data_IF_823358772660
#
_entry.id   IF_823358772660
#
_cell.length_a   1.000
_cell.length_b   1.000
_cell.length_c   1.000
_cell.angle_alpha   90.00
_cell.angle_beta   90.00
_cell.angle_gamma   90.00
#
_symmetry.space_group_name_H-M   'P 1'
#
loop_
_entity.id
_entity.type
_entity.pdbx_description
1 polymer ?
#
# COMPACT_ATOMS: atom_id res chain seq x y z
N UNK A 1 -3.58 3.05 -20.13
CA UNK A 1 -3.63 3.62 -18.30
C UNK A 1 -4.58 2.37 -17.58
N UNK A 2 -5.73 1.97 -17.91
CA UNK A 2 -6.46 0.98 -17.28
C UNK A 2 -5.90 -0.04 -16.37
N UNK A 3 -4.72 -0.34 -17.74
CA UNK A 3 -4.14 -2.03 -17.46
C UNK A 3 -3.03 -1.90 -16.11
N UNK A 4 -2.49 -0.75 -16.48
CA UNK A 4 -1.28 -0.27 -15.53
C UNK A 4 -1.63 -0.36 -14.32
N UNK A 5 -2.62 0.40 -14.06
CA UNK A 5 -3.77 1.35 -12.88
C UNK A 5 -4.16 -0.09 -12.03
N UNK A 6 -5.07 -0.92 -12.79
CA UNK A 6 -5.31 -2.42 -12.57
C UNK A 6 -4.05 -3.22 -12.20
N UNK A 7 -3.26 -3.55 -12.54
CA UNK A 7 -1.92 -4.33 -12.07
C UNK A 7 -1.61 -3.76 -10.62
N UNK A 8 -1.29 -2.60 -11.24
CA UNK A 8 -0.86 -1.95 -9.58
C UNK A 8 -1.37 -1.81 -8.41
N UNK A 9 -3.19 -1.71 -8.56
CA UNK A 9 -4.20 -2.64 -8.07
C UNK A 9 -3.98 -3.52 -7.15
N UNK A 10 -4.40 -4.51 -8.40
CA UNK A 10 -4.21 -6.14 -7.82
C UNK A 10 -3.38 -6.44 -7.33
N UNK A 11 -1.79 -6.25 -7.35
CA UNK A 11 -0.92 -6.69 -6.51
C UNK A 11 -0.70 -5.95 -5.59
N UNK A 12 -1.10 -4.44 -5.05
CA UNK A 12 -0.97 -4.30 -3.41
C UNK A 12 -2.28 -4.47 -2.95
N UNK A 13 -3.19 -4.98 -3.54
CA UNK A 13 -4.42 -5.57 -2.21
C UNK A 13 -4.24 -6.93 -2.14
N UNK A 14 -3.78 -7.77 -3.45
CA UNK A 14 -2.84 -9.01 -3.17
C UNK A 14 -1.99 -9.02 -1.96
N UNK A 15 -0.68 -8.45 -1.61
CA UNK A 15 0.20 -8.29 -0.89
C UNK A 15 -0.34 -7.72 0.83
N UNK A 16 -1.26 -6.70 0.69
CA UNK A 16 -2.19 -6.09 1.86
C UNK A 16 -2.80 -7.59 2.60
N UNK A 17 -4.13 -8.46 1.72
CA UNK A 17 -4.48 -9.75 1.75
C UNK A 17 -3.64 -10.84 2.48
N UNK A 18 -3.11 -11.24 1.96
CA UNK A 18 -1.92 -11.67 2.04
C UNK A 18 -1.65 -11.83 3.73
N UNK A 19 -1.05 -10.63 3.84
CA UNK A 19 -0.42 -10.23 5.42
C UNK A 19 -1.74 -10.35 6.30
N UNK A 20 -3.19 -9.80 5.84
CA UNK A 20 -4.18 -9.51 6.80
C UNK A 20 -4.58 -10.93 6.84
N UNK A 21 -4.78 -11.89 6.09
CA UNK A 21 -4.56 -13.44 6.26
C UNK A 21 -4.28 -14.15 7.31
N UNK A 22 -2.74 -13.87 7.29
CA UNK A 22 -1.69 -14.33 8.11
C UNK A 22 -2.05 -14.07 9.48
N UNK A 23 -2.20 -12.48 9.78
CA UNK A 23 -2.52 -11.92 10.51
C UNK A 23 -3.73 -12.45 11.58
N UNK A 24 -4.85 -12.12 10.98
CA UNK A 24 -6.16 -12.30 11.48
C UNK A 24 -6.92 -13.80 11.51
N UNK A 25 -6.71 -14.75 10.27
CA UNK A 25 -7.14 -15.66 10.07
C UNK A 25 -6.25 -17.37 10.52
N UNK A 26 -4.47 -16.30 10.45
CA UNK A 26 -3.73 -17.84 10.96
C UNK A 26 -3.07 -17.74 12.25
N UNK A 27 -3.55 -16.13 12.43
CA UNK A 27 -3.26 -15.74 14.23
C UNK A 27 -1.66 -15.61 14.22
N UNK A 28 -0.86 -15.78 12.93
CA UNK A 28 0.71 -15.62 12.66
C UNK A 28 1.23 -14.19 13.82
N UNK A 29 1.73 -14.22 14.08
CA UNK A 29 2.39 -13.44 14.79
C UNK A 29 3.39 -12.43 13.45
N UNK A 30 3.36 -11.09 14.44
CA UNK A 30 3.98 -10.08 13.06
C UNK A 30 5.22 -10.67 12.04
N UNK A 31 5.96 -11.18 13.02
CA UNK A 31 7.17 -11.75 12.31
C UNK A 31 7.32 -13.05 11.24
N UNK A 32 6.14 -13.70 11.77
CA UNK A 32 5.97 -14.84 10.51
C UNK A 32 4.99 -14.49 9.73
N UNK A 33 4.50 -13.47 9.89
CA UNK A 33 3.32 -12.98 9.15
C UNK A 33 4.05 -11.86 7.52
N UNK A 34 5.21 -11.24 8.04
CA UNK A 34 5.39 -9.76 7.66
C UNK A 34 7.41 -9.97 7.68
N UNK A 35 7.68 -11.26 7.68
CA UNK A 35 9.09 -11.94 7.89
C UNK A 35 10.21 -10.82 7.29
N UNK A 36 9.57 -10.20 6.54
CA UNK A 36 10.77 -9.24 5.57
C UNK A 36 10.53 -8.03 6.50
N UNK A 37 9.68 -6.99 7.35
CA UNK A 37 9.68 -6.06 8.22
C UNK A 37 9.60 -6.07 9.12
N UNK A 38 9.46 -7.61 9.91
CA UNK A 38 9.25 -7.02 11.56
C UNK A 38 10.23 -8.58 11.96
N UNK A 39 10.84 -8.47 13.15
CA UNK A 39 11.55 -9.81 13.58
C UNK A 39 10.49 -10.19 14.84
N UNK A 40 11.40 -11.16 15.54
CA UNK A 40 10.45 -11.50 16.56
C UNK A 40 10.33 -10.88 18.01
N UNK A 41 11.35 -10.09 17.71
CA UNK A 41 11.64 -8.84 18.97
C UNK A 41 10.15 -7.61 18.91
N UNK A 42 9.49 -7.71 17.47
CA UNK A 42 8.49 -6.77 17.16
C UNK A 42 6.87 -7.53 17.37
N UNK A 43 7.04 -8.79 17.83
CA UNK A 43 5.95 -9.53 18.02
C UNK A 43 4.94 -9.03 19.35
N UNK A 44 4.30 -8.66 19.07
CA UNK A 44 3.05 -7.52 20.06
C UNK A 44 1.79 -8.26 19.53
N UNK A 45 0.63 -8.13 19.98
CA UNK A 45 -0.63 -8.15 19.48
C UNK A 45 -1.03 -6.72 19.22
N UNK A 46 -1.05 -6.17 19.66
CA UNK A 46 -0.93 -4.36 19.35
C UNK A 46 -0.64 -4.41 18.35
N UNK A 47 0.41 -4.67 17.89
CA UNK A 47 1.29 -4.35 17.14
C UNK A 47 1.21 -4.97 15.39
N UNK A 48 0.20 -6.10 15.59
CA UNK A 48 -0.54 -6.94 14.76
C UNK A 48 -1.84 -5.90 14.41
N UNK A 49 -2.18 -5.42 15.29
CA UNK A 49 -3.45 -5.39 15.06
C UNK A 49 -3.23 -3.81 14.48
N UNK A 50 -2.24 -3.15 14.95
CA UNK A 50 -2.15 -1.27 14.45
C UNK A 50 -1.51 -1.93 12.86
N UNK A 51 -0.82 -2.79 12.55
CA UNK A 51 -0.51 -3.04 11.08
C UNK A 51 -1.94 -3.62 10.53
N UNK A 52 -2.50 -4.51 11.04
CA UNK A 52 -3.73 -4.44 10.76
C UNK A 52 -4.88 -3.81 9.98
N UNK A 53 -5.09 -3.00 10.83
CA UNK A 53 -5.73 -1.71 10.54
C UNK A 53 -5.41 -0.57 9.76
N UNK A 54 -4.02 -0.28 9.57
CA UNK A 54 -2.92 0.31 8.43
C UNK A 54 -3.77 -0.25 7.18
N UNK A 55 -3.32 -1.55 7.01
CA UNK A 55 -3.71 -2.18 5.90
C UNK A 55 -4.87 -2.59 5.30
N UNK A 56 -6.00 -2.56 6.04
CA UNK A 56 -6.89 -2.12 5.80
C UNK A 56 -7.60 -0.84 5.53
N UNK A 57 -7.13 0.27 6.01
CA UNK A 57 -6.94 1.54 5.41
C UNK A 57 -6.87 1.85 4.04
N UNK A 58 -5.68 1.70 4.06
CA UNK A 58 -4.97 1.45 2.62
C UNK A 58 -5.34 0.55 1.46
N UNK A 59 -6.20 -0.35 1.58
CA UNK A 59 -6.90 -0.95 1.09
C UNK A 59 -8.47 -0.64 0.90
N UNK A 60 -8.91 0.42 1.09
CA UNK A 60 -10.24 0.69 1.50
C UNK A 60 -10.25 1.96 -0.02
N UNK A 61 -9.55 2.47 -0.42
CA UNK A 61 -9.71 3.79 -1.62
C UNK A 61 -9.49 2.73 -2.65
N UNK A 62 -8.74 2.39 -2.76
CA UNK A 62 -8.67 1.42 -3.84
C UNK A 62 -9.89 0.05 -4.42
N UNK A 63 -10.46 -0.35 -3.05
CA UNK A 63 -11.32 -0.87 -3.69
C UNK A 63 -12.42 -0.22 -4.52
N UNK A 64 -12.48 1.38 -3.91
CA UNK A 64 -13.63 2.13 -4.31
C UNK A 64 -12.91 2.08 -5.94
N UNK A 65 -11.21 2.58 -6.12
CA UNK A 65 -11.14 2.86 -7.88
C UNK A 65 -11.76 1.52 -8.39
N UNK A 66 -12.03 0.50 -7.70
CA UNK A 66 -12.89 -0.87 -8.57
C UNK A 66 -13.89 -0.04 -9.26
N UNK A 67 -14.48 0.34 -8.27
CA UNK A 67 -15.77 0.99 -8.81
C UNK A 67 -16.13 2.27 -9.68
N UNK A 68 -15.43 3.39 -9.67
CA UNK A 68 -15.00 4.67 -10.13
C UNK A 68 -13.47 4.95 -10.41
N UNK A 69 -13.23 4.78 -11.44
CA UNK A 69 -11.63 4.55 -11.76
C UNK A 69 -11.36 6.05 -12.21
N UNK A 70 -12.21 6.46 -11.90
CA UNK A 70 -11.48 8.18 -12.96
C UNK A 70 -11.73 9.04 -11.68
N UNK A 71 -12.37 8.91 -10.35
CA UNK A 71 -12.83 9.43 -9.61
C UNK A 71 -11.44 10.62 -9.03
N UNK A 72 -11.28 11.80 -9.17
CA UNK A 72 -10.00 12.70 -9.11
C UNK A 72 -10.14 12.67 -7.28
N UNK A 73 -11.05 12.40 -6.45
CA UNK A 73 -10.49 12.30 -4.85
C UNK A 73 -10.50 11.08 -4.20
N UNK A 74 -11.13 9.84 -5.29
CA UNK A 74 -10.28 8.58 -5.16
C UNK A 74 -8.66 8.21 -5.16
N UNK A 75 -8.69 9.24 -6.61
CA UNK A 75 -7.25 8.56 -6.82
C UNK A 75 -6.25 9.61 -6.18
N UNK A 76 -6.52 10.75 -5.31
CA UNK A 76 -5.55 11.32 -4.69
C UNK A 76 -5.56 10.44 -3.05
N UNK A 77 -7.10 10.07 -2.54
CA UNK A 77 -6.61 9.30 -1.38
C UNK A 77 -5.60 8.00 -1.65
N UNK A 78 -6.04 7.48 -2.54
CA UNK A 78 -5.12 6.33 -3.12
C UNK A 78 -3.68 6.81 -3.20
N UNK A 79 -3.08 7.85 -3.76
CA UNK A 79 -1.88 8.21 -3.77
C UNK A 79 -0.94 8.96 -2.27
N UNK A 80 -1.51 9.36 -1.45
CA UNK A 80 -1.41 10.02 -0.37
C UNK A 80 -1.67 8.32 0.82
N UNK A 81 -2.34 7.33 0.65
CA UNK A 81 -2.22 6.11 1.37
C UNK A 81 -1.05 5.59 0.79
N UNK A 82 -0.95 5.37 -0.54
CA UNK A 82 0.92 4.76 -1.24
C UNK A 82 2.02 5.30 -0.76
N UNK A 83 1.82 6.62 -0.75
CA UNK A 83 3.17 7.84 -0.16
C UNK A 83 3.33 7.20 1.22
N UNK A 84 2.16 7.88 2.41
CA UNK A 84 2.59 7.11 3.23
C UNK A 84 2.95 5.54 3.67
N UNK A 85 2.23 4.44 2.89
CA UNK A 85 2.91 3.00 3.31
C UNK A 85 4.84 3.47 2.69
N UNK A 86 5.07 3.99 1.46
CA UNK A 86 6.31 3.98 1.17
C UNK A 86 7.24 4.16 2.82
N UNK A 87 6.46 6.01 3.28
CA UNK A 87 7.55 6.42 4.54
C UNK A 87 7.47 5.13 5.51
N UNK A 88 5.68 4.95 5.93
CA UNK A 88 6.32 3.83 7.39
C UNK A 88 7.01 2.67 6.66
N UNK A 89 7.10 2.03 5.76
CA UNK A 89 7.80 0.73 5.13
C UNK A 89 9.43 1.17 5.44
N UNK A 90 9.67 2.67 4.73
CA UNK A 90 10.89 3.13 4.31
C UNK A 90 11.54 3.71 6.09
N UNK A 91 10.34 3.70 6.73
CA UNK A 91 11.22 3.67 8.47
C UNK A 91 11.20 2.39 9.15
N UNK A 92 10.28 1.64 9.01
CA UNK A 92 10.59 0.37 9.61
C UNK A 92 11.92 -0.43 9.17
N UNK A 93 11.75 0.03 7.38
CA UNK A 93 13.53 -0.56 6.90
C UNK A 93 14.94 -0.07 7.27
N UNK A 94 14.59 1.03 7.83
CA UNK A 94 15.75 1.75 8.30
C UNK A 94 16.15 1.72 9.91
N UNK A 95 15.18 1.28 10.47
CA UNK A 95 15.64 0.67 12.02
C UNK A 95 15.65 -1.37 11.99
N UNK A 96 15.25 -2.05 10.83
CA UNK A 96 15.36 -3.40 10.80
C UNK A 96 16.95 -3.48 10.80
N UNK A 97 17.69 -4.13 11.52
CA UNK A 97 18.62 -4.52 11.35
C UNK A 97 18.79 -5.93 10.45
N UNK A 98 18.01 -7.10 9.97
CA UNK A 98 17.21 -7.80 9.58
C UNK A 98 17.00 -7.82 8.28
N UNK A 99 17.21 -6.20 7.49
CA UNK A 99 16.82 -5.99 6.38
C UNK A 99 17.53 -6.31 5.34
N UNK A 100 16.98 -6.84 4.44
CA UNK A 100 17.18 -7.32 2.73
C UNK A 100 16.88 -6.83 1.68
N UNK A 101 17.73 -7.49 0.64
CA UNK A 101 17.30 -7.17 -0.77
C UNK A 101 15.75 -6.90 -1.13
N UNK A 102 15.56 -7.71 -0.72
CA UNK A 102 13.35 -7.93 -0.87
C UNK A 102 12.80 -6.78 -0.44
N UNK A 103 13.14 -6.35 0.82
CA UNK A 103 12.65 -5.13 1.42
C UNK A 103 12.78 -3.98 0.46
N UNK A 104 14.48 -3.75 0.16
CA UNK A 104 14.56 -2.80 -1.32
C UNK A 104 13.66 -3.27 -2.46
N UNK A 105 13.72 -4.44 -2.76
CA UNK A 105 13.31 -4.81 -3.97
C UNK A 105 10.88 -3.92 -3.62
N UNK A 106 10.79 -4.25 -2.21
CA UNK A 106 9.10 -4.39 -2.12
C UNK A 106 8.79 -2.71 -1.77
N UNK A 107 10.42 -2.15 -1.35
CA UNK A 107 9.63 -0.24 -1.15
C UNK A 107 9.57 0.49 -2.77
N UNK A 108 10.79 -0.43 -3.54
CA UNK A 108 10.84 0.41 -4.70
C UNK A 108 9.53 0.16 -5.56
N UNK A 109 8.92 -0.91 -5.80
CA UNK A 109 7.56 -1.71 -5.99
C UNK A 109 6.51 -0.11 -5.09
N UNK A 110 6.40 -0.64 -4.02
CA UNK A 110 5.49 0.49 -3.04
C UNK A 110 5.90 2.26 -3.83
N UNK A 111 7.11 2.59 -3.85
CA UNK A 111 7.17 4.03 -4.28
C UNK A 111 6.83 3.79 -6.12
N UNK A 112 7.15 2.85 -6.85
CA UNK A 112 6.58 3.36 -7.79
C UNK A 112 4.97 3.08 -8.06
N UNK A 113 3.94 2.33 -7.04
CA UNK A 113 2.52 2.50 -7.35
C UNK A 113 2.47 3.91 -6.77
N UNK A 114 2.98 4.37 -6.12
CA UNK A 114 2.86 6.00 -4.96
C UNK A 114 2.63 6.73 -6.52
N UNK A 115 4.10 6.59 -7.02
CA UNK A 115 4.05 7.70 -8.36
C UNK A 115 2.76 7.20 -9.22
N UNK A 116 2.68 6.15 -9.83
CA UNK A 116 1.16 5.85 -10.54
C UNK A 116 0.53 6.48 -9.80
N UNK A 117 -0.44 6.10 -8.87
CA UNK A 117 -1.33 6.84 -8.23
C UNK A 117 -1.26 8.49 -8.12
N UNK A 118 -0.21 9.22 -7.90
CA UNK A 118 0.27 10.58 -8.69
C UNK A 118 0.13 10.62 -9.73
N UNK A 119 0.47 10.20 -10.72
CA UNK A 119 0.33 10.26 -11.98
C UNK A 119 -1.06 10.41 -12.58
N UNK A 120 -2.09 9.12 -12.50
CA UNK A 120 -3.04 9.20 -13.02
C UNK A 120 -3.87 10.35 -12.40
N UNK A 121 -3.68 10.67 -10.89
CA UNK A 121 -4.58 11.75 -10.10
C UNK A 121 -4.26 13.36 -11.02
N UNK A 122 -3.12 13.59 -11.49
CA UNK A 122 -2.72 14.86 -11.93
C UNK A 122 -3.08 14.62 -13.59
N UNK A 123 -2.86 13.30 -14.23
CA UNK A 123 -3.54 13.40 -15.46
C UNK A 123 -5.45 13.68 -15.96
N UNK A 124 -5.72 12.99 -14.78
CA UNK A 124 -7.40 12.83 -14.36
C UNK A 124 -7.86 14.48 -14.18
N UNK A 125 -7.06 15.17 -13.17
CA UNK A 125 -7.29 16.71 -12.73
C UNK A 125 -6.97 17.39 -14.19
N UNK A 126 -5.93 17.39 -14.53
CA UNK A 126 -5.90 17.93 -15.67
C UNK A 126 -7.24 17.88 -17.13
N UNK A 127 -7.44 16.52 -17.01
CA UNK A 127 -8.52 16.31 -18.36
C UNK A 127 -9.72 17.33 -17.49
N UNK A 128 -9.91 17.34 -16.62
CA UNK A 128 -11.45 17.93 -16.20
C UNK A 128 -11.56 19.29 -16.08
N UNK A 129 -10.09 19.64 -16.03
CA UNK A 129 -9.44 21.55 -15.55
C UNK A 129 -9.78 22.09 -17.41
N UNK A 130 -9.73 20.75 -18.61
CA UNK A 130 -9.70 21.67 -19.30
C UNK A 130 -10.86 21.54 -20.06
N UNK A 131 -12.12 20.38 -19.67
CA UNK A 131 -13.63 20.60 -20.15
C UNK A 131 -14.11 21.66 -19.44
N UNK A 132 -13.65 22.36 -18.14
CA UNK A 132 -14.47 23.60 -17.82
C UNK A 132 -14.26 25.08 -18.17
N UNK A 133 -12.94 24.83 -18.77
CA UNK A 133 -13.36 26.38 -20.32
C UNK A 133 -13.78 26.27 -21.56
#
# INVERSE_FOLDING_TARGET
MMFIQLYSLIVTILADLIFLFRLCVLRQTLSEATMVWFDKAADSTQGSLLLSVFLIYLALPKLFLLYEPLSRWILLVAAIGESLRVVVFSVLFSEFEGATELNTFLLTLFAQNAWLYWYHWYTTYKMFSRRSK
#
